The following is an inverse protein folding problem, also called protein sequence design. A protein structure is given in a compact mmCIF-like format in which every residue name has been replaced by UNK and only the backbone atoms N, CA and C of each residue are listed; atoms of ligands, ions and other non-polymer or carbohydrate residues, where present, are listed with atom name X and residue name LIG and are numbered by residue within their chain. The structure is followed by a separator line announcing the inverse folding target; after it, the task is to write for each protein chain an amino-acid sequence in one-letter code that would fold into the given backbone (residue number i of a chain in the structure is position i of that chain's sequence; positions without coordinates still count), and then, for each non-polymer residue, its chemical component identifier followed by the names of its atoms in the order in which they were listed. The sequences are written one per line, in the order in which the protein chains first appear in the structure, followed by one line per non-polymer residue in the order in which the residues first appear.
data_IF_313091964757
#
_entry.id   IF_313091964757
#
_cell.length_a   1.000
_cell.length_b   1.000
_cell.length_c   1.000
_cell.angle_alpha   90.00
_cell.angle_beta   90.00
_cell.angle_gamma   90.00
#
_symmetry.space_group_name_H-M   'P 1'
#
loop_
_entity.id
_entity.type
_entity.pdbx_description
1 polymer ?
#
# COMPACT_ATOMS: atom_id res chain seq x y z
N UNK A 1 -12.56 2.95 8.97
CA UNK A 1 -12.56 2.20 10.32
C UNK A 1 -11.51 1.75 10.48
N UNK A 2 -10.70 1.40 11.40
CA UNK A 2 -9.29 1.09 11.89
C UNK A 2 -9.21 -0.43 12.81
N UNK A 3 -8.15 -0.95 12.48
CA UNK A 3 -7.58 -2.56 12.94
C UNK A 3 -8.85 -3.44 12.90
N UNK A 4 -9.38 -3.31 11.65
CA UNK A 4 -10.52 -4.75 11.50
C UNK A 4 -10.12 -5.10 10.00
N UNK A 5 -10.19 -6.43 9.53
CA UNK A 5 -10.12 -7.61 8.65
C UNK A 5 -11.28 -6.78 7.57
N UNK A 6 -10.90 -6.84 6.48
CA UNK A 6 -11.74 -6.82 5.09
C UNK A 6 -12.53 -7.76 4.96
N UNK A 7 -12.51 -9.18 5.05
CA UNK A 7 -13.16 -10.35 5.20
C UNK A 7 -14.97 -9.91 5.99
N UNK A 8 -14.61 -8.58 7.07
CA UNK A 8 -15.82 -8.52 7.93
C UNK A 8 -16.87 -7.63 6.60
N UNK A 9 -16.39 -6.87 5.69
CA UNK A 9 -16.71 -5.81 5.09
C UNK A 9 -16.73 -5.61 3.47
N UNK A 10 -16.04 -6.97 3.14
CA UNK A 10 -16.10 -7.21 1.24
C UNK A 10 -17.22 -7.05 1.23
N UNK A 11 -18.35 -7.78 1.69
CA UNK A 11 -20.12 -7.14 1.05
C UNK A 11 -20.62 -6.42 1.13
N UNK A 12 -19.85 -5.38 1.67
CA UNK A 12 -21.06 -4.29 1.97
C UNK A 12 -21.10 -3.38 0.46
N UNK A 13 -22.53 -2.71 0.85
CA UNK A 13 -22.87 -2.11 -0.67
C UNK A 13 -22.62 -0.72 -0.79
N UNK A 14 -21.19 -0.22 -0.79
CA UNK A 14 -20.38 0.70 -1.23
C UNK A 14 -19.14 0.25 -2.23
N UNK A 15 -19.00 1.78 -2.80
CA UNK A 15 -18.12 1.29 -3.87
C UNK A 15 -16.65 1.17 -3.55
N UNK A 16 -16.22 2.06 -2.50
CA UNK A 16 -15.20 1.80 -1.59
C UNK A 16 -15.42 1.77 0.01
N UNK A 17 -14.36 0.91 -0.02
CA UNK A 17 -14.28 0.60 1.66
C UNK A 17 -12.51 1.28 2.07
N UNK A 18 -13.12 2.27 3.12
CA UNK A 18 -11.34 2.50 3.92
C UNK A 18 -11.38 1.97 5.09
N UNK A 19 -9.87 1.03 5.37
CA UNK A 19 -9.29 0.70 6.43
C UNK A 19 -8.06 1.20 6.56
N UNK A 20 -7.64 1.18 8.53
CA UNK A 20 -6.67 1.83 8.58
C UNK A 20 -6.04 0.68 9.76
N UNK A 21 -5.16 -0.12 9.64
CA UNK A 21 -4.43 -1.03 10.07
C UNK A 21 -3.36 -0.60 10.74
N UNK A 22 -2.61 -1.13 12.22
CA UNK A 22 -1.57 -0.79 12.65
C UNK A 22 -0.70 -2.18 13.14
N UNK A 23 0.59 -2.71 12.45
CA UNK A 23 0.87 -3.71 12.45
C UNK A 23 2.66 -3.41 13.28
N UNK A 24 3.11 -4.58 13.85
CA UNK A 24 4.03 -4.69 14.55
C UNK A 24 5.06 -5.07 13.45
N UNK A 25 6.38 -4.70 13.85
CA UNK A 25 7.33 -5.56 13.11
C UNK A 25 7.49 -7.18 13.07
N UNK A 26 7.89 -7.57 12.18
CA UNK A 26 7.61 -9.04 11.27
C UNK A 26 6.25 -9.27 11.75
N UNK A 27 5.47 -9.01 11.43
CA UNK A 27 3.85 -9.31 11.25
C UNK A 27 3.72 -10.04 10.20
N UNK A 28 3.35 -10.98 10.01
CA UNK A 28 2.81 -12.05 8.48
C UNK A 28 1.14 -11.95 8.47
N UNK A 29 0.82 -11.49 7.40
CA UNK A 29 -0.37 -11.47 6.67
C UNK A 29 -0.08 -12.94 6.14
N UNK A 30 -0.72 -13.99 5.86
CA UNK A 30 -0.75 -15.18 5.15
C UNK A 30 -0.83 -14.94 3.82
N UNK A 31 -1.04 -15.57 2.95
CA UNK A 31 -1.62 -15.73 1.41
C UNK A 31 -2.79 -15.72 1.81
N UNK A 32 -4.12 -14.48 1.15
CA UNK A 32 -5.30 -14.53 1.59
C UNK A 32 -5.72 -13.55 -0.04
N UNK A 33 -7.03 -13.39 -0.49
CA UNK A 33 -7.46 -13.10 -1.47
C UNK A 33 -9.02 -12.23 -0.93
N UNK A 34 -9.52 -11.47 -1.82
CA UNK A 34 -10.29 -10.36 -1.38
C UNK A 34 -10.89 -10.23 -2.77
N UNK A 35 -12.45 -10.06 -2.89
CA UNK A 35 -13.13 -9.36 -4.61
C UNK A 35 -12.79 -8.19 -4.72
N UNK A 36 -12.95 -7.36 -3.49
CA UNK A 36 -12.60 -6.02 -3.95
C UNK A 36 -10.51 -5.78 -4.97
N UNK A 37 -10.26 -5.10 -5.71
CA UNK A 37 -9.41 -4.23 -5.81
C UNK A 37 -8.78 -3.86 -4.25
N UNK A 38 -7.65 -3.73 -4.33
CA UNK A 38 -6.73 -3.01 -3.12
C UNK A 38 -5.57 -1.78 -3.63
N UNK A 39 -5.87 -0.77 -3.23
CA UNK A 39 -5.09 0.46 -2.58
C UNK A 39 -4.30 0.06 -1.31
N UNK A 40 -3.12 -0.42 -0.86
CA UNK A 40 -2.73 -0.64 0.28
C UNK A 40 -1.78 0.10 0.30
N UNK A 41 -1.64 1.61 1.17
CA UNK A 41 -0.64 2.33 1.71
C UNK A 41 -0.05 1.68 2.94
N UNK A 42 1.26 2.37 3.14
CA UNK A 42 2.09 2.34 4.32
C UNK A 42 2.35 3.49 4.48
N UNK A 43 1.84 4.52 5.68
CA UNK A 43 2.25 5.37 5.89
C UNK A 43 3.44 5.49 6.62
N UNK A 44 3.96 4.49 7.66
CA UNK A 44 5.34 4.21 7.86
C UNK A 44 5.44 2.62 7.86
N UNK A 45 7.08 2.62 8.31
CA UNK A 45 7.35 1.42 7.52
C UNK A 45 7.79 0.76 6.76
N UNK A 46 8.16 -0.39 6.28
CA UNK A 46 8.31 -0.91 4.93
C UNK A 46 6.85 -2.17 4.71
N UNK A 47 6.43 -2.49 3.80
CA UNK A 47 5.83 -3.58 3.55
C UNK A 47 6.72 -4.58 2.29
N UNK A 48 6.64 -5.75 2.50
CA UNK A 48 6.60 -6.59 1.68
C UNK A 48 5.15 -7.72 1.29
N UNK A 49 5.16 -7.36 -0.52
CA UNK A 49 3.81 -7.64 -0.77
C UNK A 49 4.28 -9.09 -1.96
N UNK A 50 3.90 -10.31 -1.87
CA UNK A 50 4.03 -11.36 -2.57
C UNK A 50 2.79 -11.77 -3.46
N UNK A 51 2.54 -12.17 -4.51
CA UNK A 51 1.57 -12.33 -5.08
C UNK A 51 2.21 -13.76 -6.44
N UNK A 52 1.68 -14.48 -7.00
CA UNK A 52 2.32 -15.55 -8.24
C UNK A 52 2.99 -14.71 -9.28
N UNK A 53 2.87 -13.41 -9.40
CA UNK A 53 3.47 -12.47 -10.20
C UNK A 53 4.71 -11.99 -9.82
N UNK A 54 5.02 -12.02 -8.47
CA UNK A 54 6.45 -11.43 -8.27
C UNK A 54 6.39 -11.12 -7.01
N UNK A 55 7.49 -10.19 -6.18
CA UNK A 55 7.29 -9.41 -4.96
C UNK A 55 7.70 -8.56 -5.04
N UNK A 56 7.28 -7.60 -4.31
CA UNK A 56 7.24 -6.39 -4.17
C UNK A 56 7.78 -5.94 -2.98
N UNK A 57 8.98 -4.45 -2.56
CA UNK A 57 8.87 -3.93 -1.41
C UNK A 57 8.46 -2.64 -1.59
N UNK A 58 7.42 -2.06 -0.86
CA UNK A 58 6.75 -1.11 -0.65
C UNK A 58 7.36 -0.31 0.37
N UNK A 59 8.36 0.94 0.07
CA UNK A 59 8.95 2.14 0.95
C UNK A 59 8.04 2.70 2.21
N UNK A 60 7.89 3.35 2.91
CA UNK A 60 7.24 4.49 3.82
C UNK A 60 6.87 5.37 2.81
N UNK A 61 6.03 5.75 2.42
CA UNK A 61 4.74 6.58 1.87
C UNK A 61 4.25 6.42 0.46
N UNK A 62 4.40 5.18 0.37
CA UNK A 62 4.15 4.52 -1.26
C UNK A 62 3.08 3.78 -0.88
N UNK A 63 2.20 3.50 -2.02
CA UNK A 63 1.35 2.17 -1.47
C UNK A 63 1.83 0.78 -3.10
N UNK A 64 1.52 -0.16 -2.78
CA UNK A 64 0.61 -0.95 -3.58
C UNK A 64 -0.31 -1.02 -4.44
N UNK A 65 -0.48 -1.34 -5.63
CA UNK A 65 -1.97 -1.68 -6.05
C UNK A 65 -1.87 -3.06 -6.61
N UNK A 66 -3.42 -3.87 -6.31
CA UNK A 66 -3.13 -4.97 -5.98
C UNK A 66 -4.65 -5.35 -6.72
N UNK A 67 -4.87 -6.32 -7.77
CA UNK A 67 -6.07 -6.07 -8.90
C UNK A 67 -7.08 -7.10 -7.88
N UNK A 68 -8.17 -7.08 -7.97
CA UNK A 68 -9.64 -7.97 -7.77
C UNK A 68 -8.97 -9.52 -7.82
N UNK A 69 -9.36 -10.07 -6.42
CA UNK A 69 -8.77 -11.50 -6.65
C UNK A 69 -7.69 -11.87 -6.78
N UNK A 70 -6.76 -11.06 -6.71
CA UNK A 70 -5.29 -11.33 -6.74
C UNK A 70 -5.17 -12.38 -5.21
N UNK A 71 -4.21 -13.49 -5.18
CA UNK A 71 -3.86 -14.10 -4.12
C UNK A 71 -2.67 -13.41 -3.48
N UNK A 72 -2.49 -13.05 -2.63
CA UNK A 72 -1.35 -12.05 -1.94
C UNK A 72 -0.53 -12.28 -0.71
N UNK A 73 0.15 -12.34 -0.21
CA UNK A 73 0.74 -12.05 1.11
C UNK A 73 1.62 -11.26 1.58
N UNK A 74 1.58 -10.57 3.14
CA UNK A 74 2.23 -8.96 3.39
C UNK A 74 2.85 -9.74 4.70
N UNK A 75 4.16 -8.91 4.28
CA UNK A 75 4.78 -8.59 5.73
C UNK A 75 5.27 -7.38 5.94
N UNK A 76 5.06 -6.79 7.22
CA UNK A 76 5.11 -6.03 7.69
C UNK A 76 6.41 -6.05 8.78
N UNK A 77 6.92 -4.34 8.81
CA UNK A 77 8.22 -4.13 9.56
C UNK A 77 7.96 -2.75 9.94
N UNK A 78 6.67 -2.72 10.63
CA UNK A 78 6.22 -2.30 11.86
C UNK A 78 5.61 -0.77 11.21
N UNK A 79 4.33 -1.22 10.61
CA UNK A 79 4.04 -0.36 9.52
C UNK A 79 2.24 0.16 10.27
N UNK A 80 2.11 1.20 9.87
CA UNK A 80 0.97 1.65 9.98
C UNK A 80 -0.05 1.96 8.29
N UNK A 81 -0.56 1.19 8.14
CA UNK A 81 -1.65 0.75 6.79
C UNK A 81 -2.79 1.49 6.62
N UNK A 82 -2.89 2.50 5.08
CA UNK A 82 -4.50 3.10 5.07
C UNK A 82 -4.65 1.96 3.77
N UNK A 83 -6.00 1.39 3.55
CA UNK A 83 -5.94 0.96 2.42
C UNK A 83 -7.21 1.07 2.18
N UNK A 84 -7.29 0.89 0.75
CA UNK A 84 -8.94 1.57 -0.02
C UNK A 84 -8.59 0.09 -0.78
N UNK A 85 -10.26 -0.56 -0.46
CA UNK A 85 -10.99 -1.84 -1.42
C UNK A 85 -12.25 -1.22 -1.85
N UNK A 86 -11.97 -1.43 -3.56
CA UNK A 86 -12.35 -1.02 -4.71
C UNK A 86 -13.17 -1.70 -5.05
N UNK A 87 -14.80 -1.52 -5.32
CA UNK A 87 -15.37 -2.40 -6.49
C UNK A 87 -14.63 -2.77 -7.50
N UNK A 88 -14.64 -3.89 -8.71
CA UNK A 88 -13.95 -4.38 -9.31
C UNK A 88 -14.80 -3.87 -10.48
N UNK A 89 -16.30 -2.85 -10.76
CA UNK A 89 -16.83 -2.26 -11.49
C UNK A 89 -16.33 -1.13 -11.63
N UNK A 90 -15.49 -0.04 -10.52
CA UNK A 90 -15.32 1.30 -10.52
C UNK A 90 -13.71 1.43 -10.93
N UNK A 91 -12.81 0.58 -10.88
CA UNK A 91 -11.41 0.29 -10.92
C UNK A 91 -11.28 -0.10 -12.64
N UNK A 92 -12.35 -0.81 -13.13
CA UNK A 92 -12.51 -1.55 -14.48
C UNK A 92 -12.29 0.20 -15.40
N UNK A 93 -12.94 1.45 -15.16
CA UNK A 93 -12.98 2.72 -16.07
C UNK A 93 -11.22 3.13 -16.17
N UNK A 94 -10.23 2.80 -15.18
CA UNK A 94 -9.22 3.58 -15.18
C UNK A 94 -8.15 2.62 -15.55
N UNK A 95 -8.00 1.83 -14.27
CA UNK A 95 -6.69 0.44 -14.14
C UNK A 95 -7.44 -0.71 -15.17
N UNK A 96 -5.99 -0.49 -16.46
CA UNK A 96 -6.39 -1.54 -17.57
C UNK A 96 -5.38 -2.89 -17.17
N UNK A 97 -4.63 -3.31 -16.27
CA UNK A 97 -3.66 -3.99 -16.07
C UNK A 97 -4.38 -4.64 -14.68
N UNK A 98 -4.22 -6.19 -14.85
CA UNK A 98 -4.47 -7.24 -13.83
C UNK A 98 -2.88 -7.54 -13.35
N UNK A 99 -2.38 -6.94 -12.75
CA UNK A 99 -1.19 -6.53 -12.37
C UNK A 99 -0.85 -5.83 -10.82
N UNK A 100 0.15 -6.87 -9.98
CA UNK A 100 0.42 -5.58 -8.53
C UNK A 100 1.53 -4.86 -8.99
N UNK A 101 1.51 -3.51 -8.54
CA UNK A 101 2.61 -2.84 -9.11
C UNK A 101 2.60 -1.52 -7.78
N UNK A 102 3.85 -1.01 -7.77
CA UNK A 102 3.98 -0.15 -6.38
C UNK A 102 3.78 1.46 -7.08
N UNK A 103 3.07 2.25 -6.52
CA UNK A 103 2.76 2.86 -6.85
C UNK A 103 2.99 4.34 -5.92
N UNK A 104 3.65 5.73 -6.33
CA UNK A 104 3.58 6.92 -5.66
C UNK A 104 2.52 7.16 -5.09
N UNK A 105 2.48 7.83 -4.24
CA UNK A 105 1.20 8.60 -3.64
C UNK A 105 1.48 10.09 -3.85
N UNK A 106 0.47 10.58 -4.45
CA UNK A 106 0.27 12.17 -3.82
C UNK A 106 -0.19 12.56 -3.02
N UNK A 107 0.73 14.29 -2.66
CA UNK A 107 0.10 14.56 -1.35
C UNK A 107 -1.35 15.02 -0.76
N UNK A 108 -2.10 15.42 -1.93
CA UNK A 108 -3.77 15.13 -1.81
C UNK A 108 -4.27 13.67 -1.69
N UNK A 109 -3.35 12.88 -1.88
CA UNK A 109 -4.29 11.51 -2.54
C UNK A 109 -3.92 10.77 -1.06
N UNK A 110 -2.45 11.33 -0.06
CA UNK A 110 -2.47 10.85 1.52
C UNK A 110 -3.09 11.52 1.91
N UNK A 111 -3.60 12.61 2.17
CA UNK A 111 -4.67 13.37 3.14
C UNK A 111 -5.89 13.01 2.85
N UNK A 112 -6.38 12.65 2.16
CA UNK A 112 -7.42 11.92 1.84
C UNK A 112 -7.67 10.24 2.54
N UNK A 113 -6.66 9.61 2.17
CA UNK A 113 -6.45 8.60 2.48
C UNK A 113 -6.29 8.08 4.34
N UNK A 114 -6.10 9.39 4.91
CA UNK A 114 -5.85 9.43 5.69
C UNK A 114 -7.02 9.81 6.55
N UNK A 115 -7.88 10.41 6.20
CA UNK A 115 -9.32 11.04 6.28
C UNK A 115 -10.44 10.02 6.41
N UNK A 116 -9.87 9.37 5.50
CA UNK A 116 -11.01 8.05 4.93
C UNK A 116 -11.07 6.47 6.03
N UNK A 117 -9.61 6.78 6.64
CA UNK A 117 -9.78 5.71 7.23
C UNK A 117 -10.82 5.76 8.79
N UNK A 118 -11.19 7.09 8.86
CA UNK A 118 -11.95 7.45 9.82
C UNK A 118 -13.57 7.45 9.47
N UNK A 119 -14.03 7.00 8.57
CA UNK A 119 -15.28 7.02 7.54
C UNK A 119 -16.22 6.02 8.66
N UNK A 120 -17.46 6.21 8.78
CA UNK A 120 -17.74 5.05 8.81
C UNK A 120 -18.05 4.06 8.15
N UNK A 121 -18.39 2.69 8.10
CA UNK A 121 -18.58 2.05 6.89
C UNK A 121 -19.64 1.95 5.68
N UNK A 122 -20.74 2.45 6.28
CA UNK A 122 -21.75 3.40 5.62
C UNK A 122 -22.37 4.51 5.62
N UNK A 123 -20.85 5.49 5.24
CA UNK A 123 -21.08 6.63 4.83
C UNK A 123 -22.22 7.07 4.29
N UNK A 124 -22.64 8.12 4.32
CA UNK A 124 -23.86 8.84 3.43
C UNK A 124 -23.92 10.39 3.39
N UNK A 125 -23.15 11.22 4.30
CA UNK A 125 -22.57 12.58 4.11
C UNK A 125 -22.27 12.97 3.02
N UNK A 126 -22.69 14.32 2.13
CA UNK A 126 -22.09 14.97 1.36
C UNK A 126 -21.08 14.95 0.95
N UNK A 127 -20.17 15.24 1.63
CA UNK A 127 -18.53 15.62 2.22
C UNK A 127 -18.27 14.04 2.34
N UNK A 128 -18.17 12.92 2.67
CA UNK A 128 -17.68 11.76 2.28
C UNK A 128 -17.92 11.18 1.28
N UNK A 129 -19.05 11.27 0.52
CA UNK A 129 -19.35 10.74 -0.99
C UNK A 129 -18.16 11.67 -1.77
N UNK A 130 -18.36 12.85 -1.56
CA UNK A 130 -17.42 13.80 -2.09
C UNK A 130 -15.88 13.60 -2.08
N UNK A 131 -15.73 12.91 -0.97
CA UNK A 131 -13.93 12.82 -0.48
C UNK A 131 -13.80 11.13 -1.33
N UNK A 132 -14.66 10.30 -0.89
CA UNK A 132 -14.01 8.96 -1.67
C UNK A 132 -14.68 9.33 -3.67
N UNK A 133 -15.36 10.08 -4.01
CA UNK A 133 -15.48 10.58 -5.22
C UNK A 133 -14.08 11.14 -5.66
N UNK A 134 -13.85 11.75 -5.22
CA UNK A 134 -12.62 12.87 -5.27
C UNK A 134 -11.15 11.97 -5.21
N UNK A 135 -10.84 10.50 -4.27
CA UNK A 135 -9.72 9.90 -3.93
C UNK A 135 -10.04 9.30 -5.56
N UNK A 136 -11.26 8.37 -5.67
CA UNK A 136 -11.16 7.85 -7.35
C UNK A 136 -10.51 8.13 -8.64
N UNK A 137 -11.07 9.80 -8.40
CA UNK A 137 -10.67 10.48 -9.63
C UNK A 137 -8.95 10.66 -9.49
N UNK A 138 -8.46 11.07 -8.21
CA UNK A 138 -7.01 11.28 -8.18
C UNK A 138 -6.09 9.87 -8.23
N UNK A 139 -6.71 8.81 -7.88
CA UNK A 139 -6.59 7.62 -8.52
C UNK A 139 -6.53 6.71 -10.16
N UNK A 140 -7.47 7.36 -10.51
CA UNK A 140 -7.69 7.24 -11.96
C UNK A 140 -6.05 8.08 -12.47
N UNK A 141 -5.91 9.58 -12.22
CA UNK A 141 -4.98 10.60 -12.78
C UNK A 141 -3.49 10.27 -11.98
N UNK A 142 -3.22 9.46 -11.18
CA UNK A 142 -2.09 8.75 -10.80
C UNK A 142 -1.03 8.62 -12.49
N UNK A 143 -0.27 8.94 -12.23
CA UNK A 143 1.34 8.44 -13.24
C UNK A 143 1.50 7.29 -12.79
N UNK A 144 1.37 5.64 -13.69
CA UNK A 144 1.96 4.69 -13.25
C UNK A 144 2.99 4.95 -13.38
N UNK A 145 4.17 5.34 -12.30
CA UNK A 145 5.58 5.36 -12.35
C UNK A 145 6.48 4.31 -11.75
N UNK A 146 7.76 3.89 -12.86
CA UNK A 146 8.28 2.45 -12.64
C UNK A 146 9.23 2.57 -11.02
N UNK A 147 8.60 2.55 -10.13
CA UNK A 147 9.35 2.23 -9.04
C UNK A 147 8.95 0.49 -8.48
N UNK A 148 9.12 0.15 -9.79
CA UNK A 148 8.76 -1.11 -9.53
C UNK A 148 10.09 -2.17 -9.41
N UNK A 149 10.42 -2.14 -7.67
CA UNK A 149 11.33 -2.96 -7.10
C UNK A 149 11.00 -3.87 -7.20
N UNK A 150 11.01 -4.94 -8.37
CA UNK A 150 10.66 -6.45 -8.24
C UNK A 150 12.03 -7.51 -7.98
N UNK A 151 11.57 -7.54 -6.91
CA UNK A 151 12.10 -8.22 -6.00
C UNK A 151 12.39 -10.09 -6.66
N UNK A 152 13.82 -10.46 -7.32
CA UNK A 152 14.04 -11.37 -7.48
C UNK A 152 14.19 -12.99 -6.27
N UNK A 153 14.13 -12.25 -5.23
CA UNK A 153 14.48 -12.49 -4.23
C UNK A 153 14.53 -12.36 -2.74
N UNK A 154 13.19 -11.64 -1.97
CA UNK A 154 12.95 -11.23 -0.71
C UNK A 154 13.84 -11.72 0.27
N UNK A 155 14.78 -12.11 0.37
CA UNK A 155 16.06 -12.70 1.08
C UNK A 155 17.22 -11.48 1.47
N UNK A 156 17.37 -11.38 -0.34
CA UNK A 156 18.61 -10.47 -1.05
C UNK A 156 18.18 -8.67 -0.32
N UNK A 157 16.80 -8.59 -1.23
CA UNK A 157 16.29 -7.51 -0.84
C UNK A 157 15.89 -6.76 0.64
N UNK A 158 15.75 -7.77 2.00
CA UNK A 158 15.46 -7.28 2.42
C UNK A 158 16.57 -6.72 3.57
N UNK A 159 18.23 -7.21 3.06
CA UNK A 159 19.22 -7.03 3.40
C UNK A 159 19.13 -5.55 3.14
N UNK A 160 19.05 -5.52 1.92
CA UNK A 160 19.37 -3.89 1.31
C UNK A 160 18.37 -2.75 1.70
N UNK A 161 17.35 -2.97 1.54
CA UNK A 161 16.08 -2.06 1.95
C UNK A 161 15.90 -1.77 3.47
N UNK A 162 16.77 -3.20 4.17
CA UNK A 162 16.33 -2.28 5.83
C UNK A 162 18.21 -1.40 5.43
N UNK A 163 18.80 -2.03 5.23
CA UNK A 163 20.30 -0.58 5.30
C UNK A 163 20.03 0.41 4.36
N UNK A 164 18.81 1.09 3.87
CA UNK A 164 18.83 2.10 2.63
C UNK A 164 17.50 3.01 3.16
N UNK A 165 15.90 2.42 3.42
CA UNK A 165 15.42 3.16 3.43
C UNK A 165 14.88 3.13 4.84
N UNK A 166 15.17 2.43 5.63
CA UNK A 166 15.21 2.36 7.25
C UNK A 166 16.13 2.83 8.21
N UNK A 167 17.37 3.05 7.55
CA UNK A 167 18.25 3.95 8.02
C UNK A 167 18.60 5.01 7.67
N UNK A 168 18.11 6.60 8.76
CA UNK A 168 18.52 7.66 8.81
C UNK A 168 19.56 7.84 7.73
N UNK A 169 20.24 8.79 6.63
CA UNK A 169 20.90 8.83 5.96
C UNK A 169 22.14 9.37 6.94
N UNK A 170 22.09 10.15 7.79
CA UNK A 170 23.48 9.93 9.15
C UNK A 170 24.15 8.79 9.96
N UNK A 171 23.84 7.94 9.34
CA UNK A 171 24.32 6.44 9.41
C UNK A 171 24.73 5.55 8.90
N UNK A 172 24.50 5.83 7.48
CA UNK A 172 25.27 5.48 6.25
C UNK A 172 26.25 6.16 6.19
N UNK A 173 26.75 7.20 6.45
CA UNK A 173 27.56 7.91 6.33
C UNK A 173 28.74 7.74 7.72
N UNK A 174 28.24 7.02 8.29
CA UNK A 174 29.36 6.51 9.74
C UNK A 174 30.14 5.42 9.26
N UNK A 175 29.65 4.22 8.32
CA UNK A 175 30.25 3.28 7.78
C UNK A 175 31.47 3.29 6.26
N UNK A 176 31.17 4.78 5.53
CA UNK A 176 32.48 5.17 4.94
C UNK A 176 33.20 5.47 5.89
N UNK A 177 34.31 4.51 7.02
CA UNK A 177 35.26 5.47 7.62
C UNK A 177 36.13 6.23 6.56
N UNK A 178 37.41 7.12 6.76
CA UNK A 178 38.20 7.67 6.38
C UNK A 178 38.96 7.01 6.03
N UNK A 179 39.14 6.49 4.92
CA UNK A 179 40.80 5.84 4.54
C UNK A 179 40.93 4.99 3.40
N UNK A 180 41.53 5.14 2.38
CA UNK A 180 42.84 4.89 1.91
C UNK A 180 42.99 5.19 0.42
N UNK A 181 43.31 6.42 0.15
CA UNK A 181 43.69 6.42 -1.42
C UNK A 181 45.58 5.73 -1.06
N UNK A 182 45.45 4.99 -2.49
CA UNK A 182 46.58 4.44 -2.65
C UNK A 182 48.02 5.72 -3.01
#
# INVERSE_FOLDING_TARGET
MRNVKIDEFDRLDRDVVALGNDYAQGFILPPHQHRRAQLLYGATGLMYVTTQDGEWVVPPQHAVWIPPETVHAVRFAGVTTRSLYIEPDCVAAFIKHRRCEVISVSPLLRQLLLEAVDLPPLYDSPRDRTLIQLMLLELAAMPVREFDIRCRSIRRCWRFVRLFCLTPLSMILRRAGPGRCL
#
